data_IF_787772370769
#
_entry.id   IF_787772370769
#
_cell.length_a   1.000
_cell.length_b   1.000
_cell.length_c   1.000
_cell.angle_alpha   90.00
_cell.angle_beta   90.00
_cell.angle_gamma   90.00
#
_symmetry.space_group_name_H-M   'P 1'
#
loop_
_entity.id
_entity.type
_entity.pdbx_description
1 polymer ?
#
# COMPACT_ATOMS: atom_id res chain seq x y z
N UNK A 1 -24.47 6.77 23.86
CA UNK A 1 -23.59 5.95 23.03
C UNK A 1 -23.77 4.77 24.15
N UNK A 2 -24.74 3.84 23.65
CA UNK A 2 -24.72 2.30 24.24
C UNK A 2 -23.99 1.19 23.78
N UNK A 3 -23.23 0.54 24.85
CA UNK A 3 -22.08 -0.55 24.73
C UNK A 3 -22.03 -1.49 23.28
N UNK A 4 -23.04 -1.84 23.05
CA UNK A 4 -23.69 -2.67 21.94
C UNK A 4 -23.39 -1.80 20.68
N UNK A 5 -23.80 -0.45 20.47
CA UNK A 5 -23.26 0.54 19.40
C UNK A 5 -21.73 0.49 19.34
N UNK A 6 -21.13 0.32 20.68
CA UNK A 6 -19.44 0.69 20.04
C UNK A 6 -19.27 -0.78 19.85
N UNK A 7 -19.89 -2.17 20.52
CA UNK A 7 -19.64 -3.06 20.27
C UNK A 7 -20.07 -3.21 18.50
N UNK A 8 -20.71 -2.88 17.74
CA UNK A 8 -21.30 -3.10 16.49
C UNK A 8 -20.26 -2.11 15.48
N UNK A 9 -20.03 -1.00 15.69
CA UNK A 9 -19.38 -0.24 14.92
C UNK A 9 -17.34 -0.63 15.12
N UNK A 10 -17.12 -1.09 16.25
CA UNK A 10 -15.96 -2.17 16.14
C UNK A 10 -16.55 -3.08 15.52
N UNK A 11 -17.28 -4.48 15.23
CA UNK A 11 -16.91 -5.94 14.79
C UNK A 11 -17.25 -6.07 13.14
N UNK A 12 -17.88 -4.84 12.76
CA UNK A 12 -19.05 -4.92 11.58
C UNK A 12 -17.84 -4.50 10.39
N UNK A 13 -17.48 -3.13 10.10
CA UNK A 13 -17.08 -3.05 9.15
C UNK A 13 -16.06 -1.98 8.74
N UNK A 14 -15.82 -1.08 10.18
CA UNK A 14 -14.89 0.44 9.94
C UNK A 14 -13.31 -0.38 10.72
N UNK A 15 -13.59 -1.03 11.55
CA UNK A 15 -12.10 -2.24 11.76
C UNK A 15 -11.10 -2.42 10.39
N UNK A 16 -11.81 -3.06 10.04
CA UNK A 16 -10.75 -3.51 8.82
C UNK A 16 -10.17 -2.41 7.66
N UNK A 17 -10.91 -1.44 7.88
CA UNK A 17 -9.92 -0.05 7.13
C UNK A 17 -9.43 0.66 8.04
N UNK A 18 -9.39 0.92 9.34
CA UNK A 18 -8.39 1.29 10.55
C UNK A 18 -7.72 0.45 10.68
N UNK A 19 -7.86 -0.63 10.51
CA UNK A 19 -6.51 -1.96 11.44
C UNK A 19 -5.37 -1.59 10.03
N UNK A 20 -5.50 -1.33 8.74
CA UNK A 20 -4.74 -1.39 7.86
C UNK A 20 -3.88 0.03 7.67
N UNK A 21 -4.78 0.92 8.26
CA UNK A 21 -3.88 2.02 8.56
C UNK A 21 -3.59 2.82 9.83
N UNK A 22 -3.82 1.75 10.91
CA UNK A 22 -3.68 2.05 12.35
C UNK A 22 -2.43 1.29 12.38
N UNK A 23 -2.17 0.08 11.68
CA UNK A 23 -1.07 -0.97 11.56
C UNK A 23 0.29 -0.39 12.05
N UNK A 24 0.84 0.34 10.56
CA UNK A 24 1.47 1.09 10.61
C UNK A 24 2.15 2.12 11.66
N UNK A 25 1.26 2.52 12.65
CA UNK A 25 1.47 4.02 13.56
C UNK A 25 1.00 3.44 15.30
N UNK A 26 0.52 2.19 15.37
CA UNK A 26 0.33 1.73 16.41
C UNK A 26 1.75 1.13 17.14
N UNK A 27 2.49 0.32 16.45
CA UNK A 27 3.61 0.22 16.94
C UNK A 27 4.59 1.12 17.78
N UNK A 28 5.43 2.58 17.25
CA UNK A 28 6.02 3.27 17.80
C UNK A 28 5.28 4.35 18.68
N UNK A 29 3.83 4.47 18.36
CA UNK A 29 2.43 4.73 19.70
C UNK A 29 2.67 3.89 21.16
N UNK A 30 2.67 2.48 20.66
CA UNK A 30 2.80 1.61 22.10
C UNK A 30 4.41 1.35 22.62
N UNK A 31 5.30 1.51 21.64
CA UNK A 31 6.34 1.51 21.70
C UNK A 31 7.12 3.09 23.27
N UNK A 32 6.75 4.36 22.58
CA UNK A 32 6.44 5.41 23.59
C UNK A 32 5.68 5.39 24.82
N UNK A 33 4.33 4.76 24.59
CA UNK A 33 3.59 4.43 25.78
C UNK A 33 4.25 3.65 26.58
N UNK A 34 5.03 2.04 26.23
CA UNK A 34 5.38 1.00 27.04
C UNK A 34 7.03 1.85 27.92
N UNK A 35 7.46 2.60 26.87
CA UNK A 35 8.83 3.70 27.47
C UNK A 35 8.24 4.28 28.76
N UNK A 36 7.38 5.27 28.57
CA UNK A 36 6.68 6.26 29.59
C UNK A 36 6.18 5.32 30.23
N UNK A 37 5.23 3.86 30.70
CA UNK A 37 5.14 3.29 31.70
C UNK A 37 6.42 2.60 32.79
N UNK A 38 7.59 2.18 31.73
CA UNK A 38 8.12 1.85 32.70
C UNK A 38 8.97 2.83 33.35
N UNK A 39 9.22 4.17 32.93
CA UNK A 39 9.86 5.53 33.18
C UNK A 39 8.97 5.58 34.90
N UNK A 40 8.09 5.97 34.27
CA UNK A 40 6.83 6.12 35.56
C UNK A 40 6.87 5.13 36.61
N UNK A 41 7.29 3.64 36.18
CA UNK A 41 7.19 2.66 37.36
C UNK A 41 8.54 2.58 37.75
N UNK A 42 9.78 2.62 36.82
CA UNK A 42 10.88 3.11 37.52
C UNK A 42 10.89 4.02 39.21
N UNK A 43 10.75 5.20 38.59
CA UNK A 43 10.77 6.59 39.51
C UNK A 43 9.65 6.26 40.39
N UNK A 44 8.50 5.92 40.16
CA UNK A 44 7.71 5.62 41.65
C UNK A 44 8.05 4.85 42.29
N UNK A 45 9.00 3.28 41.89
CA UNK A 45 9.40 2.46 42.58
C UNK A 45 10.94 3.00 43.48
N UNK A 46 11.07 3.90 42.68
CA UNK A 46 12.85 4.05 43.36
C UNK A 46 11.93 5.51 44.63
N UNK A 47 11.25 5.89 44.58
CA UNK A 47 10.74 6.72 45.28
C UNK A 47 10.27 6.54 46.52
N UNK A 48 9.42 5.04 46.50
CA UNK A 48 8.63 4.44 47.43
C UNK A 48 9.78 3.39 47.96
N UNK A 49 10.54 2.74 47.70
CA UNK A 49 12.42 1.56 48.38
C UNK A 49 12.76 2.66 48.93
N UNK A 50 13.12 4.57 48.35
CA UNK A 50 14.02 5.25 49.25
C UNK A 50 13.57 5.46 50.42
N UNK A 51 11.50 5.81 50.35
CA UNK A 51 11.21 6.39 51.87
C UNK A 51 10.71 5.02 52.69
N UNK A 52 11.13 4.07 52.49
CA UNK A 52 11.10 2.95 53.39
C UNK A 52 12.39 2.59 54.58
N UNK A 53 13.80 3.37 53.65
CA UNK A 53 14.80 3.20 54.23
C UNK A 53 15.70 3.23 53.18
N UNK A 54 17.23 3.27 53.83
CA UNK A 54 18.38 3.77 52.85
C UNK A 54 18.96 2.21 51.69
N UNK A 55 18.90 1.43 53.21
CA UNK A 55 19.30 -0.43 52.31
C UNK A 55 17.99 -0.76 51.44
N UNK A 56 17.09 -0.63 51.63
CA UNK A 56 15.55 -0.62 51.03
C UNK A 56 15.84 0.05 49.56
N UNK A 57 16.10 1.35 49.25
CA UNK A 57 16.53 2.43 48.41
C UNK A 57 17.81 1.45 47.56
N UNK A 58 18.57 0.98 47.94
CA UNK A 58 20.24 0.36 47.29
C UNK A 58 19.38 -0.55 46.77
N UNK A 59 18.86 -1.65 47.56
CA UNK A 59 17.84 -2.70 46.98
C UNK A 59 17.25 -2.55 45.86
N UNK A 60 16.29 -1.39 45.99
CA UNK A 60 15.70 -0.73 45.38
C UNK A 60 16.29 -0.61 43.59
N UNK A 61 17.14 0.05 44.03
CA UNK A 61 17.94 0.42 42.35
C UNK A 61 18.27 -0.93 41.61
N UNK A 62 19.20 -1.63 42.81
CA UNK A 62 18.93 -2.96 41.76
C UNK A 62 17.95 -3.67 41.04
N UNK A 63 17.01 -3.68 42.15
CA UNK A 63 15.43 -3.95 41.68
C UNK A 63 15.06 -3.46 40.17
N UNK A 64 14.83 -1.98 39.96
CA UNK A 64 14.83 -1.33 38.71
C UNK A 64 15.56 -1.53 37.70
N UNK A 65 16.85 -1.86 37.99
CA UNK A 65 18.13 -2.41 37.23
C UNK A 65 17.50 -3.36 36.18
N UNK A 66 17.14 -4.74 37.11
CA UNK A 66 16.92 -6.14 36.58
C UNK A 66 15.38 -6.25 36.02
N UNK A 67 14.58 -5.42 37.08
CA UNK A 67 13.44 -5.79 36.27
C UNK A 67 12.86 -4.68 35.43
N UNK A 68 13.28 -3.42 35.65
CA UNK A 68 13.53 -2.15 33.77
C UNK A 68 13.99 -2.84 33.02
N UNK A 69 15.55 -4.05 32.86
CA UNK A 69 15.47 -4.30 31.98
C UNK A 69 15.36 -5.52 31.06
N UNK A 70 14.42 -6.26 32.24
CA UNK A 70 14.00 -7.17 31.93
C UNK A 70 12.23 -6.99 31.26
N UNK A 71 11.24 -5.64 31.29
CA UNK A 71 10.47 -4.84 30.84
C UNK A 71 10.70 -4.19 29.67
N UNK A 72 12.28 -3.35 29.86
CA UNK A 72 12.43 -3.01 28.45
C UNK A 72 12.75 -4.35 27.32
N UNK A 73 12.90 -5.38 27.60
CA UNK A 73 13.57 -6.36 26.95
C UNK A 73 11.82 -7.15 26.52
N UNK A 74 10.68 -7.06 27.56
CA UNK A 74 9.74 -7.71 27.14
C UNK A 74 8.95 -7.14 26.69
N UNK A 75 9.11 -5.48 26.26
CA UNK A 75 8.40 -4.28 25.29
C UNK A 75 9.11 -4.30 23.89
N UNK A 76 10.49 -4.88 23.77
CA UNK A 76 10.57 -5.36 22.34
C UNK A 76 10.16 -6.49 21.60
N UNK A 77 9.92 -7.50 22.48
CA UNK A 77 9.57 -8.64 22.25
C UNK A 77 7.90 -8.65 21.91
N UNK A 78 7.28 -7.65 22.43
CA UNK A 78 5.70 -7.11 22.51
C UNK A 78 5.55 -6.47 21.10
N UNK A 79 6.68 -5.73 21.05
CA UNK A 79 6.55 -4.91 20.02
C UNK A 79 6.60 -5.53 18.51
N UNK A 80 7.48 -6.38 19.14
CA UNK A 80 8.04 -7.54 17.80
C UNK A 80 6.92 -8.32 16.89
N UNK A 81 6.62 -9.38 18.09
CA UNK A 81 5.30 -9.90 18.53
C UNK A 81 3.59 -9.28 17.64
N UNK A 82 4.07 -7.60 17.91
CA UNK A 82 3.01 -6.92 17.96
C UNK A 82 3.08 -6.93 15.83
N UNK A 83 3.90 -6.35 15.40
CA UNK A 83 4.23 -6.41 14.21
C UNK A 83 4.16 -7.70 13.43
N UNK A 84 4.63 -8.71 13.80
CA UNK A 84 4.26 -10.31 13.06
C UNK A 84 3.01 -10.29 13.38
N UNK A 85 1.86 -10.02 14.01
CA UNK A 85 0.61 -10.14 14.32
C UNK A 85 -0.28 -9.41 13.13
N UNK A 86 0.30 -8.48 13.11
CA UNK A 86 -0.41 -7.22 11.91
C UNK A 86 -0.19 -7.86 10.59
N UNK A 87 1.36 -8.08 10.22
CA UNK A 87 1.83 -8.55 9.34
C UNK A 87 1.05 -10.17 8.74
N UNK A 88 0.50 -10.96 9.78
CA UNK A 88 -0.07 -12.10 9.38
C UNK A 88 -1.65 -11.79 9.04
N UNK A 89 -2.34 -10.69 9.92
CA UNK A 89 -3.47 -9.75 9.30
C UNK A 89 -3.73 -9.88 8.12
N UNK A 90 -2.35 -8.55 7.64
CA UNK A 90 -2.67 -8.23 6.49
C UNK A 90 -2.51 -9.38 4.90
N UNK A 91 -2.30 -10.36 5.43
CA UNK A 91 -1.95 -11.44 4.51
C UNK A 91 -2.98 -12.17 4.45
N UNK A 92 -4.12 -12.10 5.27
CA UNK A 92 -5.40 -12.78 5.24
C UNK A 92 -6.54 -11.76 4.53
N UNK A 93 -6.01 -10.68 4.77
CA UNK A 93 -7.02 -9.28 4.20
C UNK A 93 -7.14 -9.14 2.74
N UNK A 94 -5.64 -9.14 2.01
CA UNK A 94 -5.97 -9.85 0.73
C UNK A 94 -6.52 -10.51 -0.29
N UNK A 95 -6.09 -11.38 0.83
CA UNK A 95 -6.87 -13.12 -0.07
C UNK A 95 -8.63 -12.91 -0.37
N UNK A 96 -9.05 -12.16 1.16
CA UNK A 96 -10.40 -11.54 0.76
C UNK A 96 -10.58 -10.55 0.05
N UNK A 97 -9.82 -9.48 0.06
CA UNK A 97 -10.01 -8.69 -0.82
C UNK A 97 -9.92 -9.01 -2.57
N UNK A 98 -8.85 -9.81 -2.94
CA UNK A 98 -8.76 -10.64 -4.48
C UNK A 98 -9.55 -11.47 -5.09
N UNK A 99 -10.43 -12.68 -3.70
CA UNK A 99 -11.44 -13.47 -3.98
C UNK A 99 -12.73 -12.44 -4.44
N UNK A 100 -12.90 -11.68 -3.69
CA UNK A 100 -14.09 -10.46 -4.04
C UNK A 100 -14.14 -10.09 -5.07
N UNK A 101 -12.71 -9.36 -5.77
CA UNK A 101 -12.56 -9.12 -6.96
C UNK A 101 -12.77 -10.05 -8.12
N UNK A 102 -12.52 -11.38 -7.61
CA UNK A 102 -12.37 -12.19 -9.08
C UNK A 102 -13.99 -12.74 -9.11
N UNK A 103 -14.52 -13.14 -7.90
CA UNK A 103 -15.96 -13.18 -7.89
C UNK A 103 -16.85 -11.93 -9.14
N UNK A 104 -16.81 -10.57 -8.77
CA UNK A 104 -17.20 -9.24 -9.43
C UNK A 104 -16.43 -9.06 -11.41
N UNK A 105 -15.19 -10.19 -11.36
CA UNK A 105 -14.81 -10.07 -13.19
C UNK A 105 -15.56 -11.42 -13.37
N UNK A 106 -15.52 -12.23 -12.87
CA UNK A 106 -16.02 -13.73 -13.45
C UNK A 106 -17.88 -13.24 -13.96
N UNK A 107 -18.25 -12.72 -13.13
CA UNK A 107 -19.80 -12.05 -13.28
C UNK A 107 -19.83 -10.80 -14.36
N UNK A 108 -18.71 -9.91 -14.40
CA UNK A 108 -19.25 -8.76 -15.57
C UNK A 108 -18.54 -9.72 -16.56
N UNK A 109 -17.35 -10.68 -16.77
CA UNK A 109 -16.71 -11.49 -18.12
C UNK A 109 -18.25 -12.39 -18.31
N UNK A 110 -18.81 -13.00 -17.54
CA UNK A 110 -20.09 -13.72 -17.94
C UNK A 110 -21.27 -13.12 -18.52
N UNK A 111 -21.65 -11.55 -17.80
CA UNK A 111 -22.35 -10.71 -18.57
C UNK A 111 -22.42 -9.86 -19.78
N UNK A 112 -20.79 -9.85 -19.91
CA UNK A 112 -20.74 -9.85 -20.97
C UNK A 112 -20.92 -10.75 -22.24
N UNK A 113 -20.41 -11.98 -22.31
CA UNK A 113 -20.56 -13.42 -22.91
C UNK A 113 -21.79 -13.27 -22.94
N UNK A 114 -23.31 -12.78 -22.27
CA UNK A 114 -24.28 -12.81 -22.23
C UNK A 114 -25.15 -11.98 -23.29
N UNK A 115 -24.69 -10.77 -23.31
CA UNK A 115 -24.77 -9.59 -23.99
C UNK A 115 -24.21 -10.06 -25.39
N UNK A 116 -22.72 -10.57 -25.99
CA UNK A 116 -22.90 -10.95 -27.21
C UNK A 116 -23.62 -12.28 -27.59
N UNK A 117 -24.06 -12.68 -26.57
CA UNK A 117 -24.95 -13.83 -27.34
C UNK A 117 -26.36 -13.82 -27.61
N UNK A 118 -27.09 -12.64 -27.01
CA UNK A 118 -27.89 -11.79 -27.72
C UNK A 118 -27.96 -10.88 -28.71
N UNK A 119 -27.20 -10.20 -28.69
CA UNK A 119 -26.45 -9.63 -30.00
C UNK A 119 -26.43 -10.19 -31.15
N UNK A 120 -26.09 -11.57 -30.93
CA UNK A 120 -25.40 -12.79 -32.19
C UNK A 120 -26.19 -13.08 -33.05
N UNK A 121 -27.80 -12.83 -32.62
CA UNK A 121 -28.78 -13.09 -33.44
C UNK A 121 -29.74 -12.26 -34.71
N UNK A 122 -28.70 -10.87 -35.05
CA UNK A 122 -29.07 -9.73 -35.53
C UNK A 122 -28.35 -9.72 -36.32
N UNK A 123 -27.75 -9.85 -36.61
CA UNK A 123 -25.98 -9.84 -37.70
C UNK A 123 -27.13 -10.42 -39.05
N UNK A 124 -28.19 -9.48 -39.61
CA UNK A 124 -28.64 -9.57 -41.14
C UNK A 124 -27.82 -9.85 -42.16
N UNK A 125 -26.97 -10.88 -42.77
CA UNK A 125 -25.98 -11.55 -43.56
C UNK A 125 -26.32 -10.77 -45.27
N UNK A 126 -27.76 -9.81 -45.17
CA UNK A 126 -27.81 -9.42 -46.45
C UNK A 126 -27.04 -8.17 -47.02
N UNK A 127 -26.17 -7.41 -46.09
CA UNK A 127 -25.70 -6.05 -46.43
C UNK A 127 -24.17 -6.58 -47.11
N UNK A 128 -23.73 -7.26 -47.12
CA UNK A 128 -22.28 -7.86 -47.74
C UNK A 128 -21.92 -7.81 -48.67
N UNK A 129 -23.24 -7.98 -49.62
CA UNK A 129 -23.05 -7.94 -51.38
C UNK A 129 -22.71 -6.53 -52.00
N UNK A 130 -23.17 -5.27 -51.47
CA UNK A 130 -23.33 -4.09 -52.13
C UNK A 130 -21.80 -3.92 -52.32
N UNK A 131 -20.71 -3.92 -51.92
CA UNK A 131 -19.58 -3.26 -51.78
C UNK A 131 -18.37 -3.41 -53.18
N UNK A 132 -19.07 -4.30 -54.48
CA UNK A 132 -18.15 -4.16 -55.50
C UNK A 132 -18.29 -2.91 -55.79
N UNK A 133 -16.92 -2.24 -55.91
CA UNK A 133 -16.77 -1.65 -56.58
C UNK A 133 -15.83 -1.74 -57.52
N UNK A 134 -16.49 -1.62 -59.22
CA UNK A 134 -15.23 -1.81 -60.04
C UNK A 134 -13.71 -1.31 -59.70
N UNK A 135 -12.92 -1.92 -60.24
CA UNK A 135 -11.27 -1.90 -60.00
C UNK A 135 -10.80 -1.07 -60.89
N UNK A 136 -11.39 0.12 -61.30
CA UNK A 136 -10.66 1.87 -62.07
C UNK A 136 -10.51 2.94 -60.87
N UNK A 137 -10.78 2.63 -60.15
CA UNK A 137 -10.92 4.19 -59.02
C UNK A 137 -9.88 3.91 -58.13
N UNK A 138 -8.42 4.83 -58.66
CA UNK A 138 -7.45 4.77 -57.23
C UNK A 138 -7.95 5.22 -56.09
N UNK A 139 -7.33 4.63 -55.17
CA UNK A 139 -7.26 5.12 -53.70
C UNK A 139 -7.21 5.94 -53.46
N UNK A 140 -7.52 6.82 -52.47
CA UNK A 140 -8.06 8.44 -51.51
C UNK A 140 -6.60 8.68 -51.32
N UNK A 141 -5.74 9.78 -51.63
CA UNK A 141 -4.59 9.71 -51.47
C UNK A 141 -4.78 10.49 -49.86
N UNK A 142 -4.57 9.40 -48.66
CA UNK A 142 -4.43 10.09 -47.53
C UNK A 142 -2.81 11.08 -47.44
N UNK A 143 -2.61 11.76 -47.26
CA UNK A 143 -1.60 12.62 -47.29
C UNK A 143 -0.91 12.57 -45.39
N UNK A 144 0.55 11.80 -45.78
CA UNK A 144 1.16 11.27 -44.71
C UNK A 144 1.14 12.46 -43.39
N UNK A 145 0.43 12.28 -42.45
CA UNK A 145 0.93 13.60 -41.21
C UNK A 145 2.68 13.40 -41.08
N UNK A 146 3.05 14.50 -40.90
CA UNK A 146 4.38 14.79 -41.25
C UNK A 146 5.17 14.29 -39.61
N UNK A 147 5.33 13.40 -40.02
CA UNK A 147 6.98 12.56 -38.70
C UNK A 147 7.69 13.69 -39.26
N UNK A 148 8.22 14.36 -38.07
CA UNK A 148 9.75 14.80 -38.02
C UNK A 148 10.66 14.01 -38.17
N UNK A 149 11.18 14.01 -39.28
CA UNK A 149 12.44 13.80 -40.10
C UNK A 149 13.83 13.21 -39.10
N UNK A 150 13.69 11.92 -38.48
CA UNK A 150 15.18 12.16 -38.19
C UNK A 150 16.21 12.12 -39.04
N UNK A 151 17.22 13.08 -38.21
CA UNK A 151 18.29 13.56 -38.94
C UNK A 151 19.65 12.43 -38.59
N UNK A 152 19.58 11.94 -40.39
CA UNK A 152 20.97 10.90 -40.20
C UNK A 152 22.34 10.75 -40.08
N UNK A 153 22.79 10.08 -39.68
CA UNK A 153 23.96 9.54 -38.92
C UNK A 153 24.93 10.09 -40.28
N UNK A 154 26.03 10.70 -39.65
CA UNK A 154 26.90 11.33 -40.80
C UNK A 154 28.42 10.55 -40.65
N UNK A 155 28.51 9.52 -40.08
CA UNK A 155 29.81 8.76 -39.74
C UNK A 155 29.49 7.30 -40.04
N UNK A 156 30.05 6.56 -40.44
CA UNK A 156 29.95 4.74 -40.54
C UNK A 156 30.07 4.17 -38.74
N UNK A 157 29.18 4.13 -38.70
CA UNK A 157 29.32 2.85 -37.09
C UNK A 157 28.44 3.56 -35.81
N UNK A 158 27.91 4.88 -36.35
CA UNK A 158 27.12 5.68 -35.10
C UNK A 158 25.38 5.39 -35.13
N UNK A 159 25.02 4.80 -34.05
CA UNK A 159 23.45 4.81 -33.94
C UNK A 159 23.10 6.05 -33.60
N UNK A 160 21.62 5.94 -34.22
CA UNK A 160 20.89 7.48 -34.32
C UNK A 160 20.87 8.42 -33.37
N UNK A 161 21.37 9.72 -33.42
CA UNK A 161 21.66 10.58 -31.60
C UNK A 161 20.23 10.34 -30.71
N UNK A 162 20.31 10.21 -29.43
CA UNK A 162 19.25 10.01 -28.85
C UNK A 162 18.73 11.67 -28.27
N UNK A 163 17.20 11.56 -28.47
CA UNK A 163 17.10 13.21 -28.19
C UNK A 163 17.28 14.05 -26.76
N UNK A 164 17.89 15.09 -27.07
CA UNK A 164 18.23 15.55 -25.84
C UNK A 164 17.49 16.21 -24.82
N UNK A 165 16.95 15.64 -24.02
CA UNK A 165 15.54 15.87 -22.63
C UNK A 165 16.79 16.76 -22.25
N UNK A 166 16.26 18.16 -21.46
CA UNK A 166 16.44 19.20 -20.54
C UNK A 166 17.33 18.60 -19.28
N UNK A 167 18.83 18.23 -19.09
CA UNK A 167 19.40 18.63 -17.93
C UNK A 167 18.73 19.74 -17.15
N UNK A 168 18.75 19.02 -16.04
CA UNK A 168 17.64 20.34 -14.72
C UNK A 168 19.14 19.90 -13.98
N UNK A 169 19.86 21.50 -14.05
CA UNK A 169 20.91 21.82 -13.16
C UNK A 169 20.09 22.00 -11.56
N UNK A 170 21.20 21.60 -10.75
CA UNK A 170 20.96 22.55 -9.47
C UNK A 170 21.29 23.78 -8.77
N UNK A 171 20.91 24.64 -8.52
CA UNK A 171 21.20 25.87 -7.99
C UNK A 171 22.37 25.98 -6.77
N UNK A 172 23.21 26.61 -7.13
CA UNK A 172 24.18 26.72 -6.02
C UNK A 172 24.04 27.29 -4.84
N UNK A 173 24.51 26.94 -3.80
CA UNK A 173 24.11 27.25 -2.07
C UNK A 173 25.22 28.42 -1.83
N UNK A 174 24.74 29.91 -1.57
CA UNK A 174 25.26 30.82 -1.20
C UNK A 174 25.28 30.59 0.85
N UNK A 175 26.53 31.05 0.89
CA UNK A 175 27.09 30.95 2.40
C UNK A 175 26.10 32.10 2.95
#
# INVERSE_FOLDING_TARGET
MTLDDLKRLLTRQTLFRLDSILSPRLVPIFYALGLAAILLWAVSHFFFRFGTGFGDGLWGLLEILVFGLLAFVGLRIGCEALLVWFKSHEASGDSVQRSRYSASLLDEVRDAIRDLAEEGEETDYAEADEYFTPATEPAPHIPSATEPLRQPATAPGETHKPRRTARRSPPKSVT
#
